data_IF_377663924843
#
_entry.id   IF_377663924843
#
_cell.length_a   1.000
_cell.length_b   1.000
_cell.length_c   1.000
_cell.angle_alpha   90.00
_cell.angle_beta   90.00
_cell.angle_gamma   90.00
#
_symmetry.space_group_name_H-M   'P 1'
#
loop_
_entity.id
_entity.type
_entity.pdbx_description
1 polymer ?
#
# COMPACT_ATOMS: atom_id res chain seq x y z
N UNK A 1 -9.01 14.66 12.91
CA UNK A 1 -8.67 15.28 11.59
C UNK A 1 -7.98 16.34 12.26
N UNK A 2 -6.78 16.79 12.05
CA UNK A 2 -6.39 18.12 11.72
C UNK A 2 -7.19 19.56 11.96
N UNK A 3 -7.51 20.04 12.28
CA UNK A 3 -7.83 21.31 11.49
C UNK A 3 -6.06 22.08 10.91
N UNK A 4 -6.61 22.02 9.99
CA UNK A 4 -5.83 23.13 8.35
C UNK A 4 -5.87 22.72 7.21
N UNK A 5 -6.78 21.04 7.23
CA UNK A 5 -6.77 20.13 5.83
C UNK A 5 -7.65 20.74 4.88
N UNK A 6 -7.27 20.40 3.42
CA UNK A 6 -7.76 21.36 2.30
C UNK A 6 -9.15 20.32 1.97
N UNK A 7 -10.11 20.62 1.03
CA UNK A 7 -10.88 19.65 1.00
C UNK A 7 -10.42 18.44 -0.09
N UNK A 8 -9.73 18.55 -1.03
CA UNK A 8 -8.60 18.17 -1.54
C UNK A 8 -8.17 16.59 -0.86
N UNK A 9 -7.65 17.40 0.19
CA UNK A 9 -6.55 16.19 1.27
C UNK A 9 -7.82 15.16 1.92
N UNK A 10 -8.70 16.04 2.31
CA UNK A 10 -9.82 15.36 3.03
C UNK A 10 -10.66 14.10 2.04
N UNK A 11 -10.25 14.47 0.90
CA UNK A 11 -11.11 13.41 -0.25
C UNK A 11 -9.90 12.39 -0.30
N UNK A 12 -8.92 12.84 0.16
CA UNK A 12 -7.39 12.15 -0.96
C UNK A 12 -7.49 11.03 0.12
N UNK A 13 -7.59 11.44 1.71
CA UNK A 13 -7.66 10.47 2.76
C UNK A 13 -8.61 9.63 2.70
N UNK A 14 -9.73 9.75 2.37
CA UNK A 14 -11.18 8.88 1.47
C UNK A 14 -10.88 7.96 0.89
N UNK A 15 -10.23 8.17 -0.31
CA UNK A 15 -9.47 7.50 -1.45
C UNK A 15 -8.63 6.55 -0.64
N UNK A 16 -7.80 6.98 -0.23
CA UNK A 16 -6.86 6.05 0.43
C UNK A 16 -7.56 5.02 1.61
N UNK A 17 -8.02 5.39 2.35
CA UNK A 17 -8.89 4.15 3.03
C UNK A 17 -9.66 3.51 2.18
N UNK A 18 -10.60 3.37 1.24
CA UNK A 18 -10.99 2.75 0.76
C UNK A 18 -10.49 1.89 -0.71
N UNK A 19 -9.35 2.38 -0.78
CA UNK A 19 -7.92 1.23 -1.90
C UNK A 19 -7.79 0.56 -0.69
N UNK A 20 -7.44 0.67 0.75
CA UNK A 20 -6.97 -0.36 1.72
C UNK A 20 -8.17 -1.32 1.96
N UNK A 21 -9.19 -0.93 2.18
CA UNK A 21 -10.21 -1.81 2.53
C UNK A 21 -10.57 -3.06 1.13
N UNK A 22 -10.27 -2.47 0.25
CA UNK A 22 -10.63 -3.74 -1.26
C UNK A 22 -9.36 -4.34 -1.32
N UNK A 23 -8.10 -3.28 -1.33
CA UNK A 23 -6.72 -4.38 -1.85
C UNK A 23 -5.66 -3.76 -1.02
N UNK A 24 -4.92 -4.98 -1.44
CA UNK A 24 -3.45 -4.28 -0.48
C UNK A 24 -2.73 -3.53 -1.35
N UNK A 25 -1.90 -2.57 -0.57
CA UNK A 25 -1.43 -1.39 -1.60
C UNK A 25 -0.08 -1.40 -0.40
N UNK A 26 1.13 -1.12 -0.91
CA UNK A 26 2.56 -0.18 -0.31
C UNK A 26 2.47 1.28 -0.10
N UNK A 27 2.94 1.69 0.46
CA UNK A 27 3.04 2.99 1.16
C UNK A 27 3.23 3.54 0.11
N UNK A 28 4.40 3.05 -1.57
CA UNK A 28 4.17 4.06 -2.28
C UNK A 28 2.95 4.15 -3.41
N UNK A 29 2.80 2.32 -3.49
CA UNK A 29 1.49 2.25 -4.54
C UNK A 29 0.39 3.40 -4.42
N UNK A 30 0.30 3.56 -3.40
CA UNK A 30 -1.17 3.96 -2.82
C UNK A 30 -1.24 5.66 -3.01
N UNK A 31 0.45 5.92 -2.93
CA UNK A 31 0.36 7.31 -3.18
C UNK A 31 0.77 7.67 -4.74
N UNK A 32 1.08 6.55 -5.60
CA UNK A 32 0.97 6.54 -7.04
C UNK A 32 -0.35 6.13 -7.23
N UNK A 33 -0.43 5.93 -6.89
CA UNK A 33 -2.57 4.94 -7.69
C UNK A 33 -3.19 7.09 -7.34
N UNK A 34 -3.52 7.38 -6.08
CA UNK A 34 -3.94 8.52 -5.48
C UNK A 34 -3.54 9.43 -6.94
N UNK A 35 -2.29 10.11 -6.92
CA UNK A 35 -1.53 10.73 -7.84
C UNK A 35 -2.46 10.41 -9.74
N UNK A 36 -2.37 9.32 -9.93
CA UNK A 36 -3.12 8.43 -11.13
C UNK A 36 -4.49 9.41 -11.04
N UNK A 37 -5.75 8.86 -9.95
CA UNK A 37 -6.72 9.79 -9.81
C UNK A 37 -6.84 11.39 -9.96
N UNK A 38 -6.08 12.03 -10.04
CA UNK A 38 -5.30 13.44 -10.10
C UNK A 38 -5.22 14.14 -9.08
N UNK A 39 -4.78 13.49 -7.66
CA UNK A 39 -4.68 14.14 -6.55
C UNK A 39 -3.13 15.00 -6.52
N UNK A 40 -2.72 16.06 -6.28
CA UNK A 40 -1.23 16.74 -6.50
C UNK A 40 -0.86 15.22 -5.66
N UNK A 41 0.79 14.88 -5.67
CA UNK A 41 1.74 14.62 -4.74
C UNK A 41 1.36 15.11 -4.03
N UNK A 42 1.64 16.13 -3.78
CA UNK A 42 1.30 16.45 -1.78
C UNK A 42 0.16 16.10 -1.02
N UNK A 43 -1.01 16.51 -1.85
CA UNK A 43 -2.08 15.73 -1.16
C UNK A 43 -2.30 14.35 -1.10
N UNK A 44 -1.79 13.69 -1.72
CA UNK A 44 -1.91 12.29 -1.91
C UNK A 44 -1.10 11.68 -0.77
N UNK A 45 0.54 12.03 -0.81
CA UNK A 45 1.35 11.79 0.50
C UNK A 45 0.89 12.43 1.65
N UNK A 46 0.29 13.46 1.93
CA UNK A 46 -0.83 14.10 3.07
C UNK A 46 -1.89 13.05 3.31
N UNK A 47 -2.22 12.33 2.47
CA UNK A 47 -3.17 11.49 2.63
C UNK A 47 -2.99 10.02 3.60
N UNK A 48 -2.16 9.98 2.52
CA UNK A 48 -1.23 8.11 3.00
C UNK A 48 -0.63 8.07 4.43
N UNK A 49 -0.06 9.31 4.63
CA UNK A 49 0.75 9.66 5.96
C UNK A 49 -0.16 10.18 6.89
N UNK A 50 -1.12 10.54 7.05
CA UNK A 50 -2.28 10.90 8.06
C UNK A 50 -3.13 9.42 8.44
N UNK A 51 -3.45 8.67 7.44
CA UNK A 51 -4.49 7.22 8.18
C UNK A 51 -3.33 6.49 8.60
N UNK A 52 -3.44 5.87 9.51
CA UNK A 52 -2.64 4.71 10.68
C UNK A 52 -2.91 3.14 9.97
N UNK A 53 -1.98 3.02 8.98
CA UNK A 53 -1.80 1.99 8.27
C UNK A 53 -0.88 1.10 9.03
N UNK A 54 -1.39 -0.54 9.11
CA UNK A 54 0.23 -1.17 9.34
C UNK A 54 0.70 -2.03 8.26
N UNK A 55 1.66 -1.51 7.32
CA UNK A 55 2.00 -1.82 6.26
C UNK A 55 3.11 -2.84 5.81
N UNK A 56 3.15 -3.73 7.29
CA UNK A 56 3.43 -5.60 6.92
C UNK A 56 2.38 -5.85 7.08
N UNK A 57 1.58 -5.60 7.69
CA UNK A 57 0.18 -6.47 7.29
C UNK A 57 -0.64 -5.82 5.72
N UNK A 58 0.00 -5.03 5.42
CA UNK A 58 -0.94 -4.97 3.98
C UNK A 58 0.46 -5.60 2.89
N UNK A 59 1.50 -5.65 3.44
CA UNK A 59 2.56 -6.13 2.35
C UNK A 59 2.02 -8.31 2.75
N UNK A 60 1.83 -8.38 3.97
CA UNK A 60 1.05 -10.19 4.19
C UNK A 60 -0.21 -10.11 3.18
N UNK A 61 -0.95 -9.43 2.96
CA UNK A 61 -2.33 -9.49 2.41
C UNK A 61 -1.74 -9.80 1.07
N UNK A 62 -0.90 -8.49 0.35
CA UNK A 62 -0.86 -8.79 -0.74
C UNK A 62 0.00 -9.92 -1.42
N UNK A 63 1.25 -10.67 -0.57
CA UNK A 63 1.88 -11.75 -0.41
C UNK A 63 0.98 -13.02 -0.59
N UNK A 64 -0.16 -12.87 -0.01
CA UNK A 64 -1.11 -13.82 0.39
C UNK A 64 -2.12 -13.85 -1.05
N UNK A 65 -2.04 -12.41 -1.29
CA UNK A 65 -3.46 -12.65 -2.82
C UNK A 65 -2.67 -13.22 -4.00
N UNK A 66 -1.30 -13.11 -3.83
CA UNK A 66 -0.50 -13.25 -4.92
C UNK A 66 -0.51 -15.22 -5.20
N UNK A 67 0.18 -15.61 -4.08
CA UNK A 67 -0.25 -16.87 -3.82
C UNK A 67 -1.22 -17.78 -4.09
N UNK A 68 -2.60 -17.06 -3.80
CA UNK A 68 -3.66 -17.52 -3.94
C UNK A 68 -3.47 -17.61 -5.36
N UNK A 69 -3.26 -17.03 -6.66
CA UNK A 69 -3.35 -16.91 -7.83
C UNK A 69 -2.32 -17.65 -8.39
N UNK A 70 -1.64 -17.21 -8.52
CA UNK A 70 0.17 -17.83 -8.85
C UNK A 70 1.15 -18.46 -7.96
N UNK A 71 1.62 -19.60 -8.38
CA UNK A 71 2.86 -20.49 -7.49
C UNK A 71 4.55 -19.21 -7.34
N UNK A 72 4.78 -19.07 -6.18
CA UNK A 72 5.82 -17.89 -6.40
C UNK A 72 6.86 -18.69 -5.35
N UNK A 73 8.42 -18.49 -5.95
CA UNK A 73 9.33 -18.57 -4.69
C UNK A 73 9.82 -17.47 -3.63
N UNK A 74 10.11 -18.37 -2.80
CA UNK A 74 10.12 -17.07 -1.51
C UNK A 74 10.83 -15.68 -2.26
N UNK A 75 12.03 -15.92 -2.91
CA UNK A 75 12.80 -14.29 -3.41
C UNK A 75 11.90 -14.24 -4.74
N UNK A 76 11.49 -14.83 -5.28
CA UNK A 76 10.72 -14.08 -6.56
C UNK A 76 8.93 -13.07 -6.16
N UNK A 77 9.11 -13.79 -4.65
CA UNK A 77 7.64 -13.17 -4.48
C UNK A 77 8.04 -11.67 -3.54
N UNK A 78 9.12 -11.82 -2.98
CA UNK A 78 10.24 -10.57 -2.01
C UNK A 78 10.19 -9.62 -3.08
N UNK A 79 10.66 -9.83 -4.08
CA UNK A 79 11.55 -9.00 -5.56
C UNK A 79 10.08 -8.91 -6.41
N UNK A 80 8.93 -9.26 -6.77
CA UNK A 80 7.60 -8.80 -6.75
C UNK A 80 6.62 -7.80 -5.59
N UNK A 81 6.92 -7.89 -4.23
CA UNK A 81 6.51 -6.94 -3.30
C UNK A 81 7.55 -5.83 -3.53
N UNK A 82 8.10 -6.04 -3.46
CA UNK A 82 9.40 -4.65 -3.80
C UNK A 82 9.17 -3.66 -4.86
N UNK A 83 8.46 -4.13 -6.71
CA UNK A 83 8.63 -4.32 -7.34
C UNK A 83 7.04 -2.95 -7.40
N UNK A 84 6.51 -3.77 -6.31
CA UNK A 84 5.05 -2.69 -5.85
C UNK A 84 5.05 -1.42 -5.00
N UNK A 85 6.43 -1.47 -4.74
CA UNK A 85 6.79 -0.53 -3.57
C UNK A 85 6.96 -0.51 -2.20
N UNK A 86 6.85 -2.25 -2.29
CA UNK A 86 7.08 -2.20 -0.50
C UNK A 86 8.64 -2.34 0.13
N UNK A 87 9.26 -1.67 0.95
CA UNK A 87 10.30 -1.87 1.58
C UNK A 87 10.35 -3.37 1.29
N UNK A 88 12.13 -3.46 1.70
CA UNK A 88 12.76 -4.64 1.67
C UNK A 88 12.01 -5.53 2.42
N UNK A 89 12.01 -4.65 4.00
CA UNK A 89 11.86 -5.27 5.13
C UNK A 89 10.24 -5.88 5.09
N UNK A 90 9.51 -5.17 4.80
CA UNK A 90 8.20 -5.38 4.37
C UNK A 90 7.71 -6.55 3.32
N UNK A 91 8.62 -6.40 2.52
CA UNK A 91 8.70 -7.64 1.00
C UNK A 91 8.68 -8.73 1.91
N UNK A 92 9.92 -9.07 2.66
CA UNK A 92 10.56 -9.78 3.58
C UNK A 92 9.96 -10.31 4.10
N UNK A 93 8.81 -9.46 5.11
CA UNK A 93 7.74 -9.74 6.43
C UNK A 93 6.81 -10.52 5.52
N UNK A 94 6.08 -9.87 4.43
CA UNK A 94 4.84 -10.52 3.65
C UNK A 94 5.09 -11.85 3.42
N UNK A 95 6.39 -12.18 2.72
CA UNK A 95 6.27 -13.71 2.60
C UNK A 95 6.37 -14.51 2.90
N UNK A 96 7.27 -14.50 5.02
CA UNK A 96 7.53 -15.03 5.46
C UNK A 96 6.01 -15.52 5.99
N UNK A 97 5.32 -14.22 5.95
CA UNK A 97 3.84 -13.86 6.90
C UNK A 97 3.12 -14.85 6.22
N UNK A 98 3.01 -15.01 4.68
CA UNK A 98 2.40 -15.74 3.69
C UNK A 98 3.14 -17.19 3.85
N UNK A 99 4.06 -17.86 4.34
CA UNK A 99 4.57 -18.80 4.65
C UNK A 99 5.43 -19.44 4.13
N UNK A 100 6.37 -18.79 3.04
CA UNK A 100 7.98 -19.06 2.05
C UNK A 100 8.96 -17.99 3.11
#
# INVERSE_FOLDING_TARGET
>A
MQPGSTVSQRNAVRSAEQYLDYSAFSRQGLIEQLEYEGFSTADATFAVDTITVDWNAQAAKAAKAYLDYSAFSRSGLIEQLEYEGYTPAQAAYGAAAAGL
#
